data_IF_417598464333
#
_entry.id   IF_417598464333
#
_cell.length_a   1.000
_cell.length_b   1.000
_cell.length_c   1.000
_cell.angle_alpha   90.00
_cell.angle_beta   90.00
_cell.angle_gamma   90.00
#
_symmetry.space_group_name_H-M   'P 1'
#
loop_
_entity.id
_entity.type
_entity.pdbx_description
1 polymer ?
#
# COMPACT_ATOMS: atom_id res chain seq x y z
N UNK A 1 -5.74 30.67 7.88
CA UNK A 1 -5.26 29.09 7.49
C UNK A 1 -3.95 28.49 7.48
N UNK A 2 -3.59 27.44 8.53
CA UNK A 2 -2.32 26.73 8.61
C UNK A 2 -1.77 26.78 7.59
N UNK A 3 -1.26 26.80 6.31
CA UNK A 3 -0.93 26.53 5.14
C UNK A 3 -0.12 28.01 4.19
N UNK A 4 -0.82 29.11 4.82
CA UNK A 4 -0.57 30.43 4.04
C UNK A 4 0.75 30.62 4.09
N UNK A 5 1.79 29.75 4.04
CA UNK A 5 3.06 30.33 4.35
C UNK A 5 4.06 29.11 3.56
N UNK A 6 3.39 28.29 3.32
CA UNK A 6 4.06 26.96 2.81
C UNK A 6 4.89 27.53 1.12
N UNK A 7 5.72 27.16 0.83
CA UNK A 7 6.89 27.70 -0.09
C UNK A 7 6.85 26.59 -0.78
N UNK A 8 6.16 25.61 -1.41
CA UNK A 8 5.90 24.33 -2.34
C UNK A 8 7.75 24.65 -2.79
N UNK A 9 8.64 23.55 -3.42
CA UNK A 9 9.67 23.12 -3.95
C UNK A 9 9.25 22.08 -4.44
N UNK A 10 9.13 21.79 -6.07
CA UNK A 10 8.91 21.02 -6.70
C UNK A 10 10.63 20.23 -7.20
N UNK A 11 10.81 18.85 -6.75
CA UNK A 11 12.27 19.04 -7.00
C UNK A 11 11.55 16.86 -8.02
N UNK A 12 12.73 16.95 -8.75
CA UNK A 12 12.25 15.85 -9.73
C UNK A 12 13.69 14.88 -9.59
N UNK A 13 13.46 14.27 -8.80
CA UNK A 13 14.37 12.65 -8.93
C UNK A 13 14.33 11.43 -9.75
N UNK A 14 14.68 11.14 -10.50
CA UNK A 14 15.15 9.61 -11.40
C UNK A 14 15.11 8.58 -10.63
N UNK A 15 15.85 8.88 -9.81
CA UNK A 15 16.10 7.62 -9.36
C UNK A 15 15.96 7.49 -7.57
N UNK A 16 14.75 7.47 -7.44
CA UNK A 16 14.54 7.38 -5.53
C UNK A 16 14.81 7.96 -4.60
N UNK A 17 15.79 8.94 -5.38
CA UNK A 17 16.78 9.14 -3.61
C UNK A 17 16.08 10.49 -3.63
N UNK A 18 15.65 10.64 -2.12
CA UNK A 18 15.52 11.89 -1.62
C UNK A 18 16.65 12.79 -1.32
N UNK A 19 16.48 14.28 -2.58
CA UNK A 19 17.94 14.87 -2.46
C UNK A 19 18.26 15.90 -1.36
N UNK A 20 17.50 15.84 -0.55
CA UNK A 20 17.63 16.90 0.59
C UNK A 20 18.85 16.33 1.85
N UNK A 21 19.68 16.77 2.82
CA UNK A 21 20.52 16.39 4.01
C UNK A 21 19.35 15.85 4.60
N UNK A 22 19.94 15.25 5.55
CA UNK A 22 19.51 14.47 6.67
C UNK A 22 18.77 16.02 7.71
N UNK A 23 17.89 15.03 8.31
CA UNK A 23 17.09 15.50 9.31
C UNK A 23 16.62 17.10 9.01
N UNK A 24 15.83 17.36 7.63
CA UNK A 24 15.16 18.44 7.61
C UNK A 24 14.03 18.63 7.15
N UNK A 25 13.23 17.34 7.28
CA UNK A 25 11.66 17.50 6.83
C UNK A 25 11.11 17.17 8.30
N UNK A 26 9.96 17.74 8.97
CA UNK A 26 9.21 17.76 9.43
C UNK A 26 8.32 16.50 9.34
N UNK A 27 7.60 16.31 7.76
CA UNK A 27 6.62 15.55 7.30
C UNK A 27 7.10 15.37 6.08
N UNK A 28 7.06 14.05 5.80
CA UNK A 28 7.15 13.10 4.09
C UNK A 28 5.77 12.85 4.01
N UNK A 29 4.85 13.07 2.70
CA UNK A 29 3.65 12.57 2.61
C UNK A 29 3.83 11.74 1.28
N UNK A 30 3.56 10.45 1.10
CA UNK A 30 3.82 9.67 -0.19
C UNK A 30 2.38 9.15 -0.65
N UNK A 31 1.91 9.56 -1.95
CA UNK A 31 0.76 8.81 -1.85
C UNK A 31 0.85 8.12 -3.63
N UNK A 32 0.35 7.22 -3.26
CA UNK A 32 0.49 5.98 -4.99
C UNK A 32 1.71 6.13 -5.03
N UNK A 33 2.86 6.06 -4.18
CA UNK A 33 4.37 6.25 -5.10
C UNK A 33 4.88 4.49 -4.15
N UNK A 34 4.67 4.45 -3.46
CA UNK A 34 5.56 3.24 -2.66
C UNK A 34 5.82 1.93 -3.14
N UNK A 35 4.22 1.54 -3.85
CA UNK A 35 4.06 0.27 -5.01
C UNK A 35 5.14 0.26 -6.40
N UNK A 36 5.50 1.37 -6.45
CA UNK A 36 6.55 1.35 -7.52
C UNK A 36 7.99 0.99 -6.92
N UNK A 37 8.17 1.27 -5.81
CA UNK A 37 9.76 1.22 -5.11
C UNK A 37 10.69 -0.08 -5.30
N UNK A 38 11.54 -0.10 -6.45
CA UNK A 38 12.17 -1.84 -6.50
C UNK A 38 12.78 -2.25 -4.96
N UNK A 39 13.47 -0.88 -4.22
CA UNK A 39 13.96 -1.32 -2.88
C UNK A 39 12.71 -0.43 -1.82
N UNK A 40 11.83 -0.79 -0.84
CA UNK A 40 10.57 -0.22 -0.09
C UNK A 40 11.57 -0.56 1.15
N UNK A 41 12.49 -1.30 1.20
CA UNK A 41 13.09 -0.82 2.82
C UNK A 41 14.05 0.01 2.76
N UNK A 42 15.15 0.15 1.77
CA UNK A 42 15.45 0.68 1.59
C UNK A 42 15.18 2.74 1.07
N UNK A 43 14.36 2.93 0.71
CA UNK A 43 13.23 4.11 0.74
C UNK A 43 12.81 4.85 1.82
N UNK A 44 11.93 3.51 2.78
CA UNK A 44 11.48 3.84 4.24
C UNK A 44 12.74 4.09 5.16
N UNK A 45 14.03 3.47 4.71
CA UNK A 45 15.56 4.34 5.50
C UNK A 45 15.89 5.43 5.09
N UNK A 46 15.35 5.91 3.88
CA UNK A 46 15.84 7.17 3.44
C UNK A 46 14.72 8.13 3.89
N UNK A 47 13.84 7.97 3.96
CA UNK A 47 12.73 8.65 4.83
C UNK A 47 12.71 9.11 5.81
N UNK A 48 13.40 8.18 6.49
CA UNK A 48 13.29 8.65 8.03
C UNK A 48 15.07 9.43 8.57
N UNK A 49 16.10 9.09 7.92
CA UNK A 49 17.40 9.99 7.44
C UNK A 49 16.98 11.33 7.00
N UNK A 50 15.79 11.16 6.04
CA UNK A 50 15.55 12.57 6.25
C UNK A 50 14.52 13.56 6.59
N UNK A 51 14.09 12.82 7.57
CA UNK A 51 13.02 13.64 8.53
C UNK A 51 13.66 13.82 9.99
N UNK A 52 13.19 14.68 10.35
CA UNK A 52 13.75 15.43 11.84
C UNK A 52 13.38 14.58 12.99
N UNK A 53 13.82 14.29 13.76
CA UNK A 53 13.36 14.11 15.37
C UNK A 53 11.83 14.30 15.57
N UNK A 54 11.21 13.36 15.73
CA UNK A 54 9.83 13.64 15.96
C UNK A 54 8.93 13.50 14.78
N UNK A 55 9.80 13.48 13.50
CA UNK A 55 9.09 13.95 12.16
C UNK A 55 8.61 13.05 11.73
N UNK A 56 7.50 12.98 11.07
CA UNK A 56 6.54 11.54 10.61
C UNK A 56 6.23 11.21 9.39
N UNK A 57 6.55 10.27 9.08
CA UNK A 57 6.36 9.57 7.59
C UNK A 57 4.67 9.36 7.48
N UNK A 58 3.71 9.85 6.41
CA UNK A 58 2.76 9.18 6.08
C UNK A 58 2.82 8.55 4.15
N UNK A 59 2.82 7.57 4.39
CA UNK A 59 2.40 6.66 2.98
C UNK A 59 0.89 6.11 3.00
N UNK A 60 0.86 6.02 1.99
CA UNK A 60 -0.61 5.41 1.15
C UNK A 60 -0.07 4.90 -0.12
N UNK A 61 -0.21 3.82 -0.67
CA UNK A 61 -0.22 2.67 -1.55
C UNK A 61 -0.81 1.73 -2.04
N UNK A 62 -0.91 0.93 -2.65
CA UNK A 62 -1.47 -0.20 -3.07
C UNK A 62 -0.79 -1.51 -2.32
N UNK A 63 -1.60 -2.02 -1.42
CA UNK A 63 -1.45 -3.53 -0.89
C UNK A 63 -1.71 -5.03 -1.97
N UNK A 64 -1.21 -5.94 -1.04
CA UNK A 64 -0.85 -7.17 -1.94
C UNK A 64 -2.48 -7.94 -2.06
N UNK A 65 -3.19 -7.37 -1.66
CA UNK A 65 -4.48 -8.14 -2.39
C UNK A 65 -4.66 -7.19 -3.55
N UNK A 66 -4.41 -6.25 -4.29
CA UNK A 66 -5.14 -5.38 -5.11
C UNK A 66 -4.74 -6.14 -6.32
N UNK A 67 -6.06 -5.89 -6.93
CA UNK A 67 -6.17 -7.12 -8.61
C UNK A 67 -6.14 -8.13 -8.59
N UNK A 68 -5.98 -8.89 -7.00
CA UNK A 68 -5.81 -10.59 -6.63
C UNK A 68 -6.99 -11.10 -7.98
N UNK A 69 -7.98 -10.41 -8.61
CA UNK A 69 -8.85 -11.64 -9.32
C UNK A 69 -8.10 -11.51 -10.97
N UNK A 70 -8.21 -10.58 -11.07
CA UNK A 70 -7.35 -10.24 -12.32
C UNK A 70 -5.92 -10.89 -12.66
N UNK A 71 -5.43 -10.89 -11.29
CA UNK A 71 -3.98 -11.61 -11.47
C UNK A 71 -4.33 -13.22 -11.69
N UNK A 72 -5.11 -13.52 -11.15
CA UNK A 72 -5.41 -15.01 -10.80
C UNK A 72 -5.94 -15.33 -12.40
N UNK A 73 -6.53 -14.50 -12.96
CA UNK A 73 -7.46 -14.92 -14.25
C UNK A 73 -6.57 -14.64 -15.62
N UNK A 74 -5.30 -13.63 -15.40
CA UNK A 74 -4.72 -13.52 -16.44
C UNK A 74 -3.33 -14.79 -16.45
N UNK A 75 -3.20 -15.28 -15.17
CA UNK A 75 -2.06 -16.69 -14.94
C UNK A 75 -3.03 -17.89 -15.24
N UNK A 76 -3.95 -17.92 -14.80
CA UNK A 76 -4.56 -19.34 -15.63
C UNK A 76 -4.96 -19.37 -17.07
N UNK A 77 -5.29 -17.92 -17.75
CA UNK A 77 -5.77 -18.09 -18.94
C UNK A 77 -4.22 -18.39 -19.93
N UNK A 78 -3.19 -17.90 -19.12
CA UNK A 78 -2.08 -17.97 -19.71
C UNK A 78 -1.28 -19.74 -19.76
N UNK A 79 -1.29 -19.91 -18.75
CA UNK A 79 -1.38 -21.36 -18.63
C UNK A 79 -1.96 -22.01 -19.31
N UNK A 80 -3.50 -21.95 -19.70
CA UNK A 80 -4.11 -22.97 -20.65
C UNK A 80 -3.64 -22.60 -22.18
N UNK A 81 -3.05 -21.34 -22.49
CA UNK A 81 -3.08 -20.51 -23.94
C UNK A 81 -1.32 -21.12 -23.95
N UNK A 82 -0.56 -21.17 -23.27
CA UNK A 82 1.14 -21.21 -23.66
C UNK A 82 1.40 -22.13 -22.12
N UNK A 83 2.68 -22.45 -22.61
CA UNK A 83 3.61 -23.32 -21.28
C UNK A 83 4.24 -22.82 -20.63
N UNK A 84 3.99 -21.50 -19.91
CA UNK A 84 4.39 -20.68 -18.94
C UNK A 84 3.17 -20.13 -18.53
N UNK A 85 3.50 -18.92 -17.30
CA UNK A 85 3.10 -17.74 -17.66
C UNK A 85 4.39 -16.82 -16.56
N UNK A 86 3.40 -15.57 -16.64
CA UNK A 86 4.51 -14.45 -16.63
C UNK A 86 3.87 -13.83 -15.78
N UNK A 87 4.59 -12.61 -14.81
CA UNK A 87 4.73 -11.97 -13.82
C UNK A 87 3.54 -10.37 -14.84
N UNK A 88 2.16 -10.81 -15.20
CA UNK A 88 1.65 -9.91 -15.73
C UNK A 88 1.32 -8.30 -14.40
N UNK A 89 0.91 -8.66 -13.54
CA UNK A 89 0.87 -7.84 -12.42
C UNK A 89 2.26 -7.70 -11.38
N UNK A 90 2.27 -6.00 -10.96
CA UNK A 90 3.19 -5.88 -10.14
C UNK A 90 3.18 -6.55 -8.69
N UNK A 91 4.34 -7.40 -7.87
CA UNK A 91 4.00 -8.18 -6.84
C UNK A 91 4.11 -6.70 -5.75
N UNK A 92 2.87 -6.51 -5.25
CA UNK A 92 2.58 -5.51 -3.95
C UNK A 92 2.79 -6.30 -2.60
N UNK A 93 3.34 -5.10 -1.82
CA UNK A 93 3.60 -5.72 -0.13
C UNK A 93 2.40 -5.91 0.88
N UNK A 94 2.40 -7.24 1.04
CA UNK A 94 1.07 -7.19 1.89
C UNK A 94 1.61 -6.28 3.76
N UNK A 95 0.73 -6.30 3.93
CA UNK A 95 0.17 -5.41 5.32
C UNK A 95 1.09 -5.78 6.32
N UNK A 96 1.19 -6.72 6.87
CA UNK A 96 2.34 -7.67 7.63
C UNK A 96 3.33 -7.40 7.41
N UNK A 97 3.84 -7.75 5.75
CA UNK A 97 5.45 -6.90 5.82
C UNK A 97 5.72 -5.92 5.91
N UNK A 98 4.53 -5.23 5.85
CA UNK A 98 4.65 -3.49 5.80
C UNK A 98 4.88 -3.10 6.94
N UNK A 99 4.06 -3.34 7.87
CA UNK A 99 4.17 -2.96 9.04
C UNK A 99 6.02 -3.33 10.04
N UNK A 100 6.14 -4.60 9.81
CA UNK A 100 7.43 -4.97 10.00
C UNK A 100 8.64 -3.70 9.26
N UNK A 101 8.80 -4.06 8.09
CA UNK A 101 9.63 -2.68 6.96
C UNK A 101 9.82 -1.66 8.29
N UNK A 102 8.75 -0.78 8.40
CA UNK A 102 8.59 0.37 9.25
C UNK A 102 9.50 0.22 10.46
N UNK A 103 9.04 -0.95 11.63
CA UNK A 103 9.64 -1.11 12.70
C UNK A 103 11.49 -1.04 11.60
N UNK A 104 11.84 -2.32 10.64
CA UNK A 104 13.30 -2.27 10.90
C UNK A 104 14.24 -1.45 10.30
N UNK A 105 13.29 -0.69 9.50
CA UNK A 105 13.58 1.26 9.31
C UNK A 105 13.92 1.96 10.27
N UNK A 106 13.89 1.91 11.66
CA UNK A 106 13.66 2.30 12.87
C UNK A 106 12.78 3.25 13.12
N UNK A 107 11.52 3.62 12.49
CA UNK A 107 10.62 4.06 13.17
C UNK A 107 9.78 4.03 14.32
N UNK A 108 9.27 4.82 15.20
CA UNK A 108 8.97 4.48 16.43
C UNK A 108 7.25 4.47 16.32
N UNK A 109 6.39 4.29 16.47
CA UNK A 109 5.00 4.19 17.01
C UNK A 109 4.44 3.85 15.66
N UNK A 110 4.85 2.57 14.83
CA UNK A 110 4.80 2.33 13.46
C UNK A 110 2.93 2.19 13.34
N UNK A 111 2.33 2.84 12.87
CA UNK A 111 1.12 2.12 12.42
C UNK A 111 0.71 1.60 10.75
N UNK A 112 0.11 0.48 10.81
CA UNK A 112 -0.16 0.29 9.85
C UNK A 112 -1.84 0.25 9.25
N UNK A 113 -2.22 0.44 8.32
CA UNK A 113 -3.97 0.28 8.44
C UNK A 113 -4.27 0.09 6.47
N UNK A 114 -4.98 -0.86 6.51
CA UNK A 114 -5.42 -1.08 5.09
C UNK A 114 -7.04 -1.26 4.77
N UNK A 115 -7.64 -0.55 4.22
CA UNK A 115 -8.86 -0.64 3.10
C UNK A 115 -9.12 -1.76 2.06
N UNK A 116 -10.05 -2.39 1.92
CA UNK A 116 -10.32 -2.90 0.84
C UNK A 116 -11.41 -2.20 0.27
N UNK A 117 -11.16 -1.69 -1.17
CA UNK A 117 -11.78 -1.24 -1.94
C UNK A 117 -12.24 -2.18 -2.99
N UNK A 118 -13.63 -2.59 -3.57
CA UNK A 118 -14.63 -3.59 -4.41
C UNK A 118 -14.80 -2.33 -5.69
N UNK A 119 -13.98 -2.61 -6.90
CA UNK A 119 -14.91 -1.68 -7.89
C UNK A 119 -15.55 -2.86 -8.61
N UNK A 120 -16.59 -2.52 -9.19
CA UNK A 120 -17.30 -3.27 -10.11
C UNK A 120 -16.95 -2.54 -11.89
N UNK A 121 -16.49 -3.37 -12.50
CA UNK A 121 -16.47 -3.08 -13.77
C UNK A 121 -17.57 -4.13 -14.77
N UNK A 122 -17.81 -3.78 -16.06
CA UNK A 122 -18.99 -4.18 -17.02
C UNK A 122 -17.80 -5.40 -17.81
N UNK A 123 -16.33 -5.23 -17.88
CA UNK A 123 -15.46 -6.16 -18.06
C UNK A 123 -14.21 -5.95 -17.99
N UNK A 124 -13.06 -6.77 -18.28
CA UNK A 124 -11.55 -6.76 -18.09
C UNK A 124 -10.67 -5.79 -18.82
N UNK A 125 -11.57 -5.27 -19.90
CA UNK A 125 -11.43 -4.13 -20.83
C UNK A 125 -11.69 -2.94 -20.51
N UNK A 126 -12.79 -3.09 -20.06
CA UNK A 126 -12.50 -1.40 -18.51
C UNK A 126 -12.00 -1.06 -18.01
N UNK A 127 -11.81 -2.48 -17.11
CA UNK A 127 -10.92 -2.51 -16.08
C UNK A 127 -9.18 -2.04 -16.35
N UNK A 128 -8.89 -2.61 -17.50
CA UNK A 128 -7.56 -2.13 -17.88
C UNK A 128 -7.29 -1.01 -18.62
N UNK A 129 -8.39 -0.33 -18.92
CA UNK A 129 -8.64 1.20 -19.49
C UNK A 129 -8.30 1.94 -18.67
N UNK A 130 -9.12 1.59 -17.34
CA UNK A 130 -9.05 2.64 -16.31
C UNK A 130 -7.58 2.53 -15.51
N UNK A 131 -6.91 1.40 -15.32
CA UNK A 131 -5.43 1.15 -14.97
C UNK A 131 -4.95 1.39 -15.76
N UNK A 132 -4.77 1.72 -17.25
CA UNK A 132 -3.80 2.54 -17.66
C UNK A 132 -4.11 4.13 -17.56
N UNK A 133 -5.16 4.91 -17.60
CA UNK A 133 -5.52 6.33 -17.17
C UNK A 133 -4.78 6.58 -15.77
N UNK A 134 -5.16 5.73 -14.63
CA UNK A 134 -4.13 5.95 -13.56
C UNK A 134 -2.86 5.81 -13.69
N UNK A 135 -2.24 5.28 -14.20
CA UNK A 135 -0.72 5.24 -14.70
C UNK A 135 -0.51 3.80 -14.03
N UNK A 136 -1.28 2.71 -13.99
CA UNK A 136 -0.85 1.16 -12.98
C UNK A 136 -0.77 0.06 -14.11
N UNK A 137 -0.08 0.90 -15.36
CA UNK A 137 0.40 -0.17 -16.04
C UNK A 137 1.81 -1.15 -15.91
N UNK A 138 1.77 -2.15 -16.30
CA UNK A 138 2.85 -3.24 -15.84
C UNK A 138 4.50 -3.03 -16.37
N UNK A 139 4.96 -2.16 -15.40
CA UNK A 139 6.46 -1.62 -15.85
C UNK A 139 7.28 -2.44 -14.92
N UNK A 140 6.89 -3.99 -14.56
CA UNK A 140 8.27 -4.75 -14.24
C UNK A 140 9.00 -4.71 -15.33
N UNK A 141 10.73 -4.62 -15.10
CA UNK A 141 11.64 -5.59 -15.73
C UNK A 141 11.81 -6.51 -16.61
N UNK A 142 10.62 -7.67 -15.67
CA UNK A 142 10.79 -8.97 -16.01
C UNK A 142 9.63 -9.78 -17.07
N UNK A 143 9.14 -7.91 -17.29
CA UNK A 143 7.61 -8.74 -17.80
C UNK A 143 8.14 -8.82 -18.84
N UNK A 144 6.87 -10.09 -19.92
CA UNK A 144 7.26 -10.18 -21.04
C UNK A 144 7.06 -9.25 -22.06
N UNK A 145 8.29 -9.14 -23.41
CA UNK A 145 8.12 -8.16 -24.42
C UNK A 145 7.46 -8.52 -25.57
N UNK A 146 7.25 -9.78 -25.49
CA UNK A 146 6.54 -9.87 -26.44
C UNK A 146 4.90 -9.09 -27.02
N UNK A 147 4.16 -9.24 -27.61
CA UNK A 147 3.26 -8.82 -28.20
C UNK A 147 1.87 -10.02 -27.36
N UNK A 148 1.19 -9.39 -26.41
CA UNK A 148 0.36 -10.44 -26.02
C UNK A 148 -0.98 -10.51 -26.78
N UNK A 149 -1.29 -11.58 -27.25
CA UNK A 149 -2.23 -12.04 -28.38
C UNK A 149 -3.78 -11.67 -27.40
N UNK A 150 -4.41 -11.11 -27.98
CA UNK A 150 -5.73 -10.73 -27.92
C UNK A 150 -6.55 -12.21 -27.11
N UNK A 151 -6.36 -13.23 -27.76
CA UNK A 151 -7.34 -13.96 -26.84
C UNK A 151 -6.93 -14.62 -25.87
N UNK A 152 -5.85 -14.01 -25.43
CA UNK A 152 -5.42 -14.53 -23.58
C UNK A 152 -6.10 -13.50 -22.79
N UNK A 153 -6.31 -12.28 -23.74
CA UNK A 153 -6.86 -11.03 -22.31
C UNK A 153 -8.88 -11.48 -22.57
N UNK A 154 -9.09 -12.20 -24.17
CA UNK A 154 -10.74 -12.79 -24.02
C UNK A 154 -10.34 -13.68 -23.24
N UNK A 155 -9.77 -14.78 -23.38
CA UNK A 155 -9.43 -15.82 -22.17
C UNK A 155 -9.35 -15.68 -20.74
N UNK A 156 -8.92 -14.47 -20.57
CA UNK A 156 -8.63 -13.96 -19.25
C UNK A 156 -10.26 -13.62 -18.62
N UNK A 157 -10.82 -13.26 -19.52
CA UNK A 157 -12.18 -12.42 -19.07
C UNK A 157 -13.13 -13.42 -18.65
N UNK A 158 -12.96 -14.40 -19.91
CA UNK A 158 -13.83 -15.41 -19.28
C UNK A 158 -14.01 -16.07 -18.77
N UNK A 159 -12.65 -16.27 -18.05
CA UNK A 159 -12.59 -16.74 -16.36
C UNK A 159 -12.78 -15.98 -15.67
N UNK A 160 -12.56 -14.62 -15.37
CA UNK A 160 -13.11 -13.61 -14.75
C UNK A 160 -14.86 -13.38 -14.50
N UNK A 161 -15.48 -13.34 -15.80
CA UNK A 161 -16.80 -13.44 -15.75
C UNK A 161 -17.30 -15.31 -14.77
N UNK A 162 -16.78 -16.27 -15.31
CA UNK A 162 -17.25 -17.02 -14.26
C UNK A 162 -16.87 -17.13 -12.87
N UNK A 163 -15.59 -16.97 -12.30
CA UNK A 163 -14.90 -16.60 -10.89
C UNK A 163 -15.56 -15.64 -9.95
N UNK A 164 -15.64 -14.30 -10.52
CA UNK A 164 -15.35 -13.41 -10.11
C UNK A 164 -16.08 -11.86 -10.91
N UNK A 165 -17.72 -12.62 -11.20
CA UNK A 165 -18.63 -11.33 -11.42
C UNK A 165 -19.66 -11.47 -10.53
N UNK A 166 -20.48 -10.44 -10.18
CA UNK A 166 -21.61 -10.52 -9.46
C UNK A 166 -22.95 -10.58 -10.18
N UNK A 167 -24.21 -10.37 -9.88
CA UNK A 167 -25.34 -11.40 -10.51
C UNK A 167 -26.00 -10.24 -11.67
N UNK A 168 -25.66 -9.12 -11.92
CA UNK A 168 -25.44 -7.72 -13.00
C UNK A 168 -24.20 -8.59 -14.25
N UNK A 169 -23.65 -9.64 -13.53
CA UNK A 169 -21.79 -9.78 -14.91
C UNK A 169 -21.48 -8.87 -14.71
N UNK A 170 -21.54 -7.78 -13.99
CA UNK A 170 -19.84 -6.66 -13.72
C UNK A 170 -19.33 -7.59 -13.23
N UNK A 171 -17.90 -8.10 -13.28
CA UNK A 171 -16.76 -8.13 -12.56
C UNK A 171 -15.78 -7.36 -11.47
N UNK A 172 -15.45 -7.99 -10.69
CA UNK A 172 -14.89 -7.32 -9.11
C UNK A 172 -13.98 -7.20 -9.13
N UNK A 173 -13.28 -5.93 -9.13
CA UNK A 173 -12.00 -5.88 -9.07
C UNK A 173 -11.69 -5.04 -6.94
N UNK A 174 -10.40 -5.70 -6.67
CA UNK A 174 -10.10 -5.57 -5.50
C UNK A 174 -9.18 -4.57 -5.44
N UNK A 175 -9.69 -3.60 -5.01
CA UNK A 175 -7.82 -2.35 -4.25
C UNK A 175 -7.67 -2.37 -2.92
N UNK A 176 -6.66 -3.16 -2.43
CA UNK A 176 -6.26 -2.91 -1.11
C UNK A 176 -5.57 -1.33 -0.96
N UNK A 177 -5.96 -0.65 -0.20
CA UNK A 177 -4.74 0.70 0.14
C UNK A 177 -4.60 0.80 1.39
N UNK A 178 -2.93 0.51 1.56
CA UNK A 178 -2.58 0.18 2.80
C UNK A 178 -2.04 1.89 3.01
N UNK A 179 -1.96 2.07 4.29
CA UNK A 179 -1.82 2.99 4.82
C UNK A 179 -0.70 3.01 5.99
N UNK A 180 0.39 3.80 5.82
CA UNK A 180 2.15 3.52 7.04
C UNK A 180 2.06 5.02 7.39
N UNK A 181 1.93 4.93 8.98
CA UNK A 181 2.47 5.88 9.58
C UNK A 181 3.82 5.41 10.24
N UNK A 182 4.58 6.10 11.10
CA UNK A 182 6.18 6.33 11.84
C UNK A 182 6.30 7.54 11.89
N UNK A 183 7.04 7.51 13.06
CA UNK A 183 7.58 8.64 13.73
C UNK A 183 8.74 8.36 13.82
N UNK A 184 9.97 9.28 13.57
CA UNK A 184 11.39 9.52 13.65
C UNK A 184 11.14 9.29 15.30
N UNK A 185 11.78 8.52 15.89
CA UNK A 185 12.22 8.55 17.41
C UNK A 185 12.85 9.98 17.47
N UNK A 186 12.35 10.03 18.85
CA UNK A 186 12.31 11.55 19.98
C UNK A 186 12.29 11.31 21.56
N UNK A 187 13.05 12.24 22.17
CA UNK A 187 12.98 11.89 23.32
C UNK A 187 11.86 12.36 24.16
N UNK A 188 10.86 13.37 23.51
CA UNK A 188 9.32 13.79 23.95
C UNK A 188 8.25 12.78 23.32
N UNK A 189 8.77 11.74 22.70
CA UNK A 189 7.54 10.69 22.47
C UNK A 189 7.45 9.78 23.82
N UNK A 190 6.18 9.26 23.94
CA UNK A 190 5.83 8.74 24.63
C UNK A 190 6.41 7.10 25.19
N UNK A 191 6.88 6.33 25.95
CA UNK A 191 7.79 5.23 26.83
C UNK A 191 6.65 4.18 27.13
N UNK A 192 6.55 2.98 26.07
CA UNK A 192 6.47 1.72 26.77
C UNK A 192 6.30 2.16 28.57
N UNK A 193 5.15 1.44 29.05
CA UNK A 193 5.72 1.54 30.80
C UNK A 193 6.02 0.05 30.90
N UNK A 194 6.58 0.41 31.86
CA UNK A 194 7.44 -1.14 31.94
C UNK A 194 6.27 -2.14 32.71
N UNK A 195 6.89 -3.59 32.36
CA UNK A 195 5.73 -4.50 32.56
C UNK A 195 5.59 -4.77 33.99
N UNK A 196 4.08 -4.86 34.88
CA UNK A 196 3.75 -4.46 35.99
C UNK A 196 3.53 -3.13 36.46
N UNK A 197 3.98 -2.22 36.14
CA UNK A 197 3.88 -0.65 36.06
C UNK A 197 2.64 0.17 36.64
N UNK A 198 1.48 -0.67 35.76
CA UNK A 198 -0.04 -0.62 35.99
C UNK A 198 -0.40 -0.04 37.15
N UNK A 199 -0.50 0.83 37.40
CA UNK A 199 -1.07 1.42 38.55
C UNK A 199 -2.81 1.61 38.84
N UNK A 200 -3.51 1.40 37.94
CA UNK A 200 -5.07 1.40 37.85
C UNK A 200 -5.40 -0.42 37.20
N UNK A 201 -6.36 -0.60 38.19
CA UNK A 201 -6.91 -2.12 37.60
C UNK A 201 -8.34 -2.03 36.55
N UNK A 202 -7.85 -2.85 35.31
CA UNK A 202 -9.02 -2.84 34.62
C UNK A 202 -10.31 -3.31 35.06
N UNK A 203 -10.31 -4.33 36.17
CA UNK A 203 -11.59 -4.93 36.98
C UNK A 203 -11.94 -3.72 37.49
N UNK A 204 -11.14 -3.04 38.38
CA UNK A 204 -11.93 -1.82 39.26
C UNK A 204 -12.69 -0.96 38.26
N UNK A 205 -11.99 -0.35 37.14
CA UNK A 205 -12.39 0.28 36.21
C UNK A 205 -13.76 -0.02 35.54
N UNK A 206 -13.54 -1.58 35.47
CA UNK A 206 -14.99 -1.51 34.24
C UNK A 206 -16.22 -1.97 35.42
N UNK A 207 -15.87 -2.12 36.97
CA UNK A 207 -16.75 -2.32 37.88
C UNK A 207 -17.62 -0.76 38.16
N UNK A 208 -16.46 0.33 37.82
CA UNK A 208 -17.13 1.35 38.09
C UNK A 208 -17.97 2.28 36.91
N UNK A 209 -17.99 1.27 35.94
CA UNK A 209 -18.62 2.22 34.06
C UNK A 209 -20.18 1.26 34.86
N UNK A 210 -20.06 -0.23 35.38
CA UNK A 210 -21.40 -1.21 35.63
C UNK A 210 -22.59 -0.31 36.32
N UNK A 211 -21.57 0.75 37.25
CA UNK A 211 -22.73 1.05 38.49
C UNK A 211 -22.86 2.46 38.16
N UNK A 212 -22.73 3.28 36.91
CA UNK A 212 -22.99 4.72 36.20
C UNK A 212 -24.58 4.23 35.61
N UNK A 213 -24.88 3.29 35.02
CA UNK A 213 -26.09 2.81 34.08
C UNK A 213 -27.26 2.11 35.01
N UNK A 214 -27.34 2.42 36.36
CA UNK A 214 -27.80 1.46 36.91
C UNK A 214 -29.30 3.14 37.67
#
# INVERSE_FOLDING_TARGET
GIFAHAKAKFTHSPEMEIPQKMDFFDLILSSQYFQWANDLPGMLIQCRNKLKPDGLLLANFFGGRTLQELRACLTQAEIELSKGAYARCIPMVDIKAAGGLLQRAGFALPVCDSDIIEVLYPSIFELMADLRRMGEANALVSRSRQFTSKKLFQRAGQIYQQQFSNDDKSIIATFELVTLTGWVPDESQQKPMRPGSARNSLLEYLKSDVNKEG
#
